data_IF_627546867311
#
_entry.id   IF_627546867311
#
_cell.length_a   1.000
_cell.length_b   1.000
_cell.length_c   1.000
_cell.angle_alpha   90.00
_cell.angle_beta   90.00
_cell.angle_gamma   90.00
#
_symmetry.space_group_name_H-M   'P 1'
#
loop_
_entity.id
_entity.type
_entity.pdbx_description
1 polymer ?
#
# COMPACT_ATOMS: atom_id res chain seq x y z
N UNK A 1 -4.25 14.29 5.85
CA UNK A 1 -2.93 14.09 6.11
C UNK A 1 -2.49 14.18 4.07
N UNK A 2 -1.61 14.99 3.71
CA UNK A 2 -0.60 15.32 2.51
C UNK A 2 0.18 14.13 2.24
N UNK A 3 0.43 14.48 0.54
CA UNK A 3 1.25 13.67 0.10
C UNK A 3 2.94 13.61 0.72
N UNK A 4 3.30 14.77 1.05
CA UNK A 4 4.70 15.04 1.54
C UNK A 4 4.90 14.38 3.25
N UNK A 5 3.39 14.37 4.03
CA UNK A 5 3.35 13.59 5.21
C UNK A 5 3.54 12.30 5.11
N UNK A 6 3.21 11.74 3.89
CA UNK A 6 3.32 10.39 3.61
C UNK A 6 4.21 10.01 3.34
N UNK A 7 5.17 11.23 2.42
CA UNK A 7 5.92 10.73 1.90
C UNK A 7 7.35 10.38 3.17
N UNK A 8 7.14 11.08 4.24
CA UNK A 8 7.99 11.13 5.40
C UNK A 8 7.56 9.37 5.73
N UNK A 9 6.51 9.35 6.58
CA UNK A 9 6.19 8.00 6.52
C UNK A 9 6.55 6.91 6.05
N UNK A 10 6.47 6.94 4.92
CA UNK A 10 6.92 5.73 3.88
C UNK A 10 8.39 5.84 3.73
N UNK A 11 9.31 7.03 3.45
CA UNK A 11 10.39 7.34 3.87
C UNK A 11 11.25 6.58 4.98
N UNK A 12 10.69 7.15 6.17
CA UNK A 12 11.09 6.20 7.76
C UNK A 12 10.77 4.88 7.62
N UNK A 13 9.25 4.60 7.26
CA UNK A 13 9.47 3.00 7.80
C UNK A 13 10.47 2.34 6.35
N UNK A 14 10.79 2.77 4.77
CA UNK A 14 11.71 2.19 4.27
C UNK A 14 13.18 1.69 4.93
N UNK A 15 13.42 2.87 5.74
CA UNK A 15 14.74 2.69 6.41
C UNK A 15 14.68 1.64 7.58
N UNK A 16 13.63 1.08 8.24
CA UNK A 16 13.76 -0.21 9.17
C UNK A 16 13.77 -1.72 8.34
N UNK A 17 13.31 -1.61 7.12
CA UNK A 17 12.79 -2.67 5.69
C UNK A 17 14.05 -3.08 5.56
N UNK A 18 14.62 -4.41 5.66
CA UNK A 18 15.95 -5.26 5.53
C UNK A 18 15.41 -6.41 4.87
N UNK A 19 16.44 -6.57 3.98
CA UNK A 19 16.54 -7.96 2.82
C UNK A 19 15.54 -7.72 2.48
N UNK A 20 14.52 -7.20 1.06
CA UNK A 20 13.81 -7.30 0.28
C UNK A 20 13.72 -7.87 -0.78
N UNK A 21 13.61 -8.85 -0.53
CA UNK A 21 13.24 -10.08 -2.09
C UNK A 21 12.15 -10.74 -1.87
N UNK A 22 11.15 -10.62 -2.70
CA UNK A 22 9.80 -11.33 -2.50
C UNK A 22 9.66 -11.58 -4.14
N UNK A 23 7.86 -12.59 -3.47
CA UNK A 23 7.74 -13.57 -4.55
C UNK A 23 7.53 -12.71 -6.00
N UNK A 24 7.54 -11.63 -5.93
CA UNK A 24 6.72 -10.16 -7.08
C UNK A 24 8.04 -9.53 -7.28
N UNK A 25 8.94 -9.90 -6.75
CA UNK A 25 10.26 -9.25 -7.33
C UNK A 25 10.51 -8.06 -6.72
N UNK A 26 9.89 -7.75 -5.47
CA UNK A 26 10.06 -5.97 -4.85
C UNK A 26 12.05 -6.20 -4.15
N UNK A 27 12.18 -5.34 -4.75
CA UNK A 27 13.59 -5.08 -4.11
C UNK A 27 13.89 -3.74 -3.48
N UNK A 28 14.61 -3.69 -2.61
CA UNK A 28 15.21 -2.30 -2.14
C UNK A 28 15.33 -1.12 -4.03
N UNK A 29 15.84 -2.00 -4.78
CA UNK A 29 16.00 -0.97 -5.86
C UNK A 29 14.77 -0.35 -6.70
N UNK A 30 13.59 -0.75 -6.75
CA UNK A 30 12.53 -0.46 -7.11
C UNK A 30 11.50 0.08 -6.22
N UNK A 31 11.51 -0.06 -4.87
CA UNK A 31 11.12 0.30 -3.72
C UNK A 31 11.54 2.08 -3.77
N UNK A 32 12.61 1.92 -4.32
CA UNK A 32 13.13 3.60 -4.67
C UNK A 32 12.36 4.72 -5.34
N UNK A 33 10.99 3.80 -6.06
CA UNK A 33 10.40 4.90 -7.26
C UNK A 33 9.09 5.26 -6.55
N UNK A 34 9.44 6.26 -5.37
CA UNK A 34 8.34 6.76 -4.25
C UNK A 34 7.27 7.09 -5.32
N UNK A 35 6.41 6.65 -5.18
CA UNK A 35 4.98 7.03 -6.12
C UNK A 35 3.74 7.30 -4.89
N UNK A 36 3.71 8.45 -4.32
CA UNK A 36 2.83 8.86 -3.14
C UNK A 36 1.68 9.72 -3.92
N UNK A 37 0.87 9.14 -4.05
CA UNK A 37 -0.54 9.56 -4.61
C UNK A 37 -1.58 9.23 -3.97
N UNK A 38 -2.65 10.22 -3.81
CA UNK A 38 -4.09 10.11 -3.11
C UNK A 38 -4.54 9.09 -4.34
N UNK A 39 -5.43 7.63 -4.16
CA UNK A 39 -5.97 7.23 -4.21
C UNK A 39 -7.17 6.76 -3.62
N UNK A 40 -8.71 5.67 -4.21
CA UNK A 40 -9.86 5.71 -3.97
C UNK A 40 -9.75 3.91 -4.02
N UNK A 41 -9.69 3.36 -2.63
CA UNK A 41 -9.78 1.77 -2.76
C UNK A 41 -11.12 1.64 -1.70
N UNK A 42 -12.40 0.50 -2.50
CA UNK A 42 -13.30 -0.03 -2.14
C UNK A 42 -12.51 -0.76 -0.43
N UNK A 43 -13.13 -0.93 0.69
CA UNK A 43 -12.75 -1.69 2.07
C UNK A 43 -14.02 -1.97 2.21
N UNK A 44 -14.02 -3.58 2.21
CA UNK A 44 -15.30 -4.52 3.25
C UNK A 44 -14.21 -4.28 4.53
N UNK A 45 -15.55 -4.09 5.05
CA UNK A 45 -15.19 -4.01 6.29
C UNK A 45 -15.90 -5.03 7.49
N UNK A 46 -16.93 -5.40 6.95
CA UNK A 46 -17.81 -6.32 7.93
C UNK A 46 -19.08 -7.05 6.79
N UNK A 47 -18.64 -8.46 6.20
CA UNK A 47 -19.25 -8.92 4.98
C UNK A 47 -20.76 -8.72 3.91
N UNK A 48 -20.51 -7.36 4.40
CA UNK A 48 -22.51 -6.51 3.97
C UNK A 48 -21.84 -5.10 3.82
N UNK A 49 -21.20 -4.05 4.57
CA UNK A 49 -20.59 -3.06 3.92
C UNK A 49 -19.47 -2.85 3.28
N UNK A 50 -19.62 -2.40 1.75
CA UNK A 50 -18.12 -2.42 0.92
C UNK A 50 -18.13 -0.91 0.84
N UNK A 51 -17.32 0.23 1.09
CA UNK A 51 -17.35 1.36 1.23
C UNK A 51 -15.74 1.79 0.99
N UNK A 52 -15.69 3.04 0.12
CA UNK A 52 -14.33 3.54 -0.77
C UNK A 52 -13.69 4.46 0.59
N UNK A 53 -12.03 4.13 0.68
CA UNK A 53 -11.60 4.59 1.22
C UNK A 53 -10.64 5.38 0.32
N UNK A 54 -10.07 6.91 1.21
CA UNK A 54 -9.05 7.31 0.85
C UNK A 54 -7.57 6.86 1.09
N UNK A 55 -6.81 6.54 0.48
CA UNK A 55 -5.53 6.15 0.45
C UNK A 55 -4.68 6.64 -0.11
N UNK A 56 -3.59 5.82 0.19
CA UNK A 56 -2.31 7.09 -0.30
C UNK A 56 -1.30 5.56 -1.15
N UNK A 57 -1.27 5.62 -2.16
CA UNK A 57 -0.73 4.27 -3.04
C UNK A 57 0.94 5.17 -3.28
N UNK A 58 1.58 4.15 -2.32
CA UNK A 58 3.05 4.64 -2.13
C UNK A 58 4.19 3.99 -3.26
N UNK A 59 3.90 2.88 -3.61
CA UNK A 59 4.20 1.65 -4.38
C UNK A 59 3.35 1.20 -5.36
N UNK A 60 3.90 0.84 -6.76
CA UNK A 60 3.35 -0.18 -7.61
C UNK A 60 3.82 -1.41 -7.62
N UNK A 61 3.59 -2.54 -7.44
CA UNK A 61 4.13 -3.72 -7.62
C UNK A 61 4.56 -4.05 -9.02
N UNK A 62 3.37 -4.16 -9.43
CA UNK A 62 3.04 -4.23 -11.12
C UNK A 62 1.60 -3.86 -10.94
N UNK A 63 1.14 -4.05 -12.37
CA UNK A 63 -0.29 -3.32 -13.25
C UNK A 63 -1.72 -3.08 -12.04
N UNK A 64 -1.70 -4.14 -11.42
CA UNK A 64 -2.96 -5.23 -10.54
C UNK A 64 -2.21 -4.36 -9.11
N UNK A 65 -1.59 -5.07 -8.62
CA UNK A 65 -0.75 -4.73 -6.79
C UNK A 65 -0.26 -3.61 -7.17
N UNK A 66 -0.79 -3.05 -5.79
CA UNK A 66 -0.58 -1.48 -5.21
C UNK A 66 -0.06 -1.64 -3.55
N UNK A 67 0.68 -1.04 -3.03
CA UNK A 67 1.10 -0.77 -1.76
C UNK A 67 0.30 0.58 -1.36
N UNK A 68 0.29 0.68 -0.37
CA UNK A 68 -0.92 1.83 -0.08
C UNK A 68 -0.68 2.23 1.80
N UNK A 69 -0.57 3.27 1.63
CA UNK A 69 -0.82 3.73 3.27
C UNK A 69 -2.50 4.44 3.43
N UNK A 70 -2.88 3.74 4.66
CA UNK A 70 -4.04 3.98 5.24
C UNK A 70 -4.15 5.12 6.30
N UNK A 71 -4.48 6.21 6.00
CA UNK A 71 -4.09 7.31 6.66
C UNK A 71 -5.15 7.11 8.32
N UNK A 72 -6.62 6.44 7.70
CA UNK A 72 -7.65 6.33 8.73
C UNK A 72 -7.19 5.10 10.17
N UNK A 73 -6.22 4.33 9.52
CA UNK A 73 -6.40 3.21 10.71
C UNK A 73 -4.74 3.38 11.05
N UNK A 74 -4.19 4.27 10.58
CA UNK A 74 -2.43 3.75 10.06
C UNK A 74 -2.03 2.92 10.02
N UNK A 75 -2.27 2.25 9.24
CA UNK A 75 -1.67 0.48 8.57
C UNK A 75 -1.09 0.96 6.93
N UNK A 76 -0.17 -0.27 6.57
CA UNK A 76 0.33 -1.01 5.37
C UNK A 76 -0.90 -1.30 4.76
N UNK A 77 -1.31 -1.31 3.63
CA UNK A 77 -2.32 -1.77 2.96
C UNK A 77 -2.14 -2.30 1.48
N UNK A 78 -2.02 -3.76 1.29
CA UNK A 78 -1.95 -4.37 -0.09
C UNK A 78 -3.34 -4.02 -0.78
N UNK A 79 -3.18 -3.72 -2.07
CA UNK A 79 -4.57 -3.45 -2.55
C UNK A 79 -4.65 -3.93 -3.90
N UNK A 80 -5.71 -4.68 -4.44
CA UNK A 80 -5.38 -5.54 -5.94
C UNK A 80 -6.69 -4.94 -6.70
N UNK A 81 -6.26 -3.95 -8.11
CA UNK A 81 -6.98 -4.07 -9.31
C UNK A 81 -8.39 -5.00 -9.71
N UNK A 82 -9.56 -5.36 -9.37
CA UNK A 82 -10.16 -6.08 -9.49
C UNK A 82 -10.99 -5.62 -11.31
N UNK A 83 -11.05 -4.68 -11.65
CA UNK A 83 -11.22 -4.10 -13.01
C UNK A 83 -10.47 -2.69 -13.61
N UNK A 84 -11.12 -2.25 -14.64
CA UNK A 84 -10.29 -0.90 -15.06
C UNK A 84 -10.32 0.16 -14.14
N UNK A 85 -10.93 0.28 -12.97
CA UNK A 85 -11.04 1.74 -12.26
C UNK A 85 -10.78 1.52 -10.52
N UNK A 86 -11.42 0.00 -10.00
CA UNK A 86 -11.65 -0.42 -8.83
C UNK A 86 -10.14 -1.39 -8.31
N UNK A 87 -9.94 -1.09 -6.91
CA UNK A 87 -9.07 -1.72 -6.65
C UNK A 87 -9.84 -2.03 -5.39
N UNK A 88 -9.22 -3.08 -4.66
CA UNK A 88 -9.95 -3.64 -3.38
C UNK A 88 -8.96 -3.32 -2.44
N UNK A 89 -9.14 -4.01 -1.34
CA UNK A 89 -8.12 -4.04 0.30
C UNK A 89 -8.15 -5.23 -0.07
N UNK A 90 -7.01 -6.60 0.08
CA UNK A 90 -6.61 -7.47 0.76
C UNK A 90 -5.86 -7.66 1.77
N UNK A 91 -5.10 -7.28 2.09
CA UNK A 91 -4.72 -7.51 3.66
C UNK A 91 -3.87 -5.86 3.75
N UNK A 92 -3.92 -5.80 5.14
CA UNK A 92 -3.95 -4.67 6.53
C UNK A 92 -2.81 -4.75 7.40
N UNK A 93 -1.62 -4.85 7.34
CA UNK A 93 -1.04 -4.58 8.40
C UNK A 93 -0.13 -3.37 9.31
N UNK A 94 0.34 -3.26 9.97
CA UNK A 94 0.70 -2.47 10.85
C UNK A 94 1.93 -2.12 10.78
N UNK A 95 3.06 -2.69 9.67
CA UNK A 95 3.92 -1.95 9.73
C UNK A 95 4.29 -2.22 7.80
N UNK A 96 5.51 -1.73 7.43
CA UNK A 96 5.39 -1.97 5.42
C UNK A 96 6.38 -3.01 5.31
N UNK A 97 6.98 -3.34 6.34
CA UNK A 97 8.19 -5.23 6.53
C UNK A 97 6.47 -6.14 6.40
N UNK A 98 5.75 -6.02 7.12
CA UNK A 98 4.60 -7.59 6.78
C UNK A 98 3.81 -6.98 5.77
N UNK A 99 3.51 -5.81 5.43
CA UNK A 99 2.80 -5.46 4.11
C UNK A 99 3.63 -6.18 2.88
N UNK A 100 5.30 -6.12 3.10
CA UNK A 100 6.12 -6.36 2.05
C UNK A 100 6.45 -8.27 2.17
N UNK A 101 6.12 -8.24 3.11
CA UNK A 101 6.34 -9.84 3.40
C UNK A 101 5.25 -10.30 2.72
N UNK A 102 3.64 -9.65 3.02
CA UNK A 102 2.40 -10.76 2.55
C UNK A 102 2.40 -10.34 0.78
N UNK A 103 3.37 -10.05 0.19
CA UNK A 103 3.44 -10.32 -0.93
C UNK A 103 4.87 -11.47 -1.27
#
# INVERSE_FOLDING_TARGET
>A
MNSEQVKSIFTKALKSVKNIENSYGITAKNLGTLKVEPFSVTVERDDIDMSKRKMWVCLSVNESIKLAYDPHDNTWVVIEAVDNQEFIQLISEESLTEALDSI
#
